data_IF_034371547409
#
_entry.id   IF_034371547409
#
_cell.length_a   1.000
_cell.length_b   1.000
_cell.length_c   1.000
_cell.angle_alpha   90.00
_cell.angle_beta   90.00
_cell.angle_gamma   90.00
#
_symmetry.space_group_name_H-M   'P 1'
#
loop_
_entity.id
_entity.type
_entity.pdbx_description
1 polymer ?
#
# COMPACT_ATOMS: atom_id res chain seq x y z
N UNK A 1 -5.67 -38.90 0.92
CA UNK A 1 -6.31 -37.37 1.87
C UNK A 1 -5.59 -36.86 2.49
N UNK A 2 -5.44 -35.36 2.88
CA UNK A 2 -4.54 -34.81 3.27
C UNK A 2 -4.86 -35.43 4.88
N UNK A 3 -4.17 -35.78 6.12
CA UNK A 3 -4.64 -35.74 7.26
C UNK A 3 -5.23 -33.94 8.00
N UNK A 4 -4.98 -34.57 9.34
CA UNK A 4 -5.67 -33.15 9.72
C UNK A 4 -4.70 -32.32 10.04
N UNK A 5 -5.20 -30.82 9.91
CA UNK A 5 -4.27 -29.56 9.49
C UNK A 5 -3.45 -29.57 11.15
N UNK A 6 -1.85 -29.98 11.20
CA UNK A 6 -1.14 -29.45 12.18
C UNK A 6 -1.51 -28.50 12.78
N UNK A 7 -2.11 -28.10 13.77
CA UNK A 7 -2.46 -26.32 14.49
C UNK A 7 -1.23 -25.90 15.08
N UNK A 8 0.07 -26.56 15.32
CA UNK A 8 1.10 -26.08 15.14
C UNK A 8 1.82 -25.80 14.34
N UNK A 9 2.00 -26.10 12.96
CA UNK A 9 2.72 -25.77 11.62
C UNK A 9 1.37 -24.87 10.99
N UNK A 10 0.38 -24.92 10.97
CA UNK A 10 -0.41 -23.58 10.65
C UNK A 10 -0.40 -22.39 11.73
N UNK A 11 -0.19 -22.04 13.29
CA UNK A 11 0.15 -20.96 13.72
C UNK A 11 1.79 -20.60 13.50
N UNK A 12 2.66 -20.92 13.29
CA UNK A 12 4.20 -20.96 13.05
C UNK A 12 4.11 -20.46 11.26
N UNK A 13 3.15 -21.24 10.58
CA UNK A 13 2.96 -20.80 9.11
C UNK A 13 2.44 -18.82 8.89
N UNK A 14 1.68 -18.81 10.07
CA UNK A 14 0.63 -17.44 10.46
C UNK A 14 1.67 -16.58 10.83
N UNK A 15 2.37 -16.72 11.85
CA UNK A 15 3.25 -16.26 12.82
C UNK A 15 4.55 -15.42 11.66
N UNK A 16 5.16 -16.43 10.76
CA UNK A 16 6.03 -15.85 9.94
C UNK A 16 5.22 -15.28 8.68
N UNK A 17 4.26 -15.44 8.40
CA UNK A 17 3.21 -14.71 7.19
C UNK A 17 3.43 -12.85 8.06
N UNK A 18 3.13 -12.89 9.25
CA UNK A 18 2.47 -12.05 9.75
C UNK A 18 4.14 -10.85 10.51
N UNK A 19 5.58 -11.52 10.22
CA UNK A 19 6.69 -10.99 10.56
C UNK A 19 6.94 -10.79 8.89
N UNK A 20 6.88 -10.89 7.92
CA UNK A 20 7.30 -10.75 6.29
C UNK A 20 6.00 -9.65 6.13
N UNK A 21 5.16 -9.50 6.64
CA UNK A 21 4.23 -8.47 6.86
C UNK A 21 4.30 -7.11 7.14
N UNK A 22 5.27 -7.17 8.61
CA UNK A 22 5.52 -6.32 9.03
C UNK A 22 6.84 -5.45 8.34
N UNK A 23 7.85 -6.90 8.31
CA UNK A 23 8.57 -6.14 7.68
C UNK A 23 8.48 -5.53 6.10
N UNK A 24 7.96 -5.74 5.24
CA UNK A 24 7.18 -5.29 4.42
C UNK A 24 6.59 -4.00 4.57
N UNK A 25 5.40 -3.42 6.00
CA UNK A 25 5.09 -2.66 6.20
C UNK A 25 6.06 -1.49 6.34
N UNK A 26 7.15 -1.74 7.34
CA UNK A 26 8.52 -1.32 7.45
C UNK A 26 9.07 -0.87 6.12
N UNK A 27 9.94 -1.43 5.17
CA UNK A 27 9.73 -1.24 3.97
C UNK A 27 9.31 0.20 3.46
N UNK A 28 7.92 -0.41 3.48
CA UNK A 28 7.19 1.12 3.15
C UNK A 28 7.38 2.08 3.44
N UNK A 29 6.97 2.51 4.73
CA UNK A 29 7.26 2.95 5.67
C UNK A 29 8.35 3.69 5.39
N UNK A 30 9.59 3.00 5.55
CA UNK A 30 10.57 3.83 5.26
C UNK A 30 10.98 4.35 4.31
N UNK A 31 10.32 3.57 2.76
CA UNK A 31 10.11 4.41 1.61
C UNK A 31 9.83 6.04 1.57
N UNK A 32 8.22 6.22 2.05
CA UNK A 32 7.97 7.55 2.88
C UNK A 32 8.32 8.15 3.77
N UNK A 33 8.98 8.00 4.57
CA UNK A 33 10.06 8.12 5.71
C UNK A 33 10.92 9.02 5.41
N UNK A 34 11.90 8.40 4.21
CA UNK A 34 13.04 8.64 3.92
C UNK A 34 12.53 10.56 3.12
N UNK A 35 11.42 10.45 2.09
CA UNK A 35 11.00 11.73 1.56
C UNK A 35 10.06 12.74 2.17
N UNK A 36 9.74 12.23 3.51
CA UNK A 36 9.46 13.20 4.77
C UNK A 36 10.45 14.06 4.65
N UNK A 37 11.75 13.32 5.64
CA UNK A 37 13.15 13.45 6.37
C UNK A 37 13.69 14.25 5.30
N UNK A 38 13.95 14.16 3.94
CA UNK A 38 14.40 14.81 2.68
C UNK A 38 13.72 16.19 2.88
N UNK A 39 12.48 16.24 2.97
CA UNK A 39 11.52 17.40 2.44
C UNK A 39 11.82 18.19 3.88
N UNK A 40 11.83 17.73 5.09
CA UNK A 40 11.90 18.90 6.50
C UNK A 40 13.30 19.35 6.60
N UNK A 41 14.77 18.92 6.14
CA UNK A 41 15.90 19.11 6.18
C UNK A 41 16.01 20.23 5.42
N UNK A 42 15.04 19.86 4.01
CA UNK A 42 15.90 21.16 3.03
C UNK A 42 14.70 22.37 3.81
N UNK A 43 13.57 22.40 4.16
CA UNK A 43 12.67 23.12 4.41
C UNK A 43 13.50 23.87 5.47
N UNK A 44 13.97 23.50 6.72
CA UNK A 44 14.92 24.10 8.05
C UNK A 44 15.92 24.65 7.55
N UNK A 45 16.82 23.96 6.69
CA UNK A 45 18.23 24.67 5.97
C UNK A 45 17.38 26.03 5.31
N UNK A 46 16.68 25.81 4.31
CA UNK A 46 16.12 27.10 3.81
C UNK A 46 16.26 28.26 4.85
N UNK A 47 15.46 28.19 5.94
CA UNK A 47 14.67 28.88 7.01
C UNK A 47 15.85 29.09 7.68
N UNK A 48 16.46 28.16 8.42
CA UNK A 48 18.00 28.72 9.07
C UNK A 48 18.92 29.54 8.07
N UNK A 49 19.18 29.36 6.66
CA UNK A 49 20.12 29.77 6.02
C UNK A 49 19.52 31.33 5.69
N UNK A 50 17.91 31.63 5.14
CA UNK A 50 17.61 32.77 5.68
C UNK A 50 17.32 33.69 6.65
N UNK A 51 17.59 33.39 7.76
CA UNK A 51 17.70 33.98 9.64
C UNK A 51 19.16 34.31 9.88
N UNK A 52 19.89 33.28 9.24
CA UNK A 52 21.32 33.23 9.36
C UNK A 52 21.93 34.12 7.85
N UNK A 53 21.39 34.75 7.52
CA UNK A 53 21.71 35.75 6.49
C UNK A 53 23.19 36.77 7.38
N UNK A 54 22.57 36.94 8.93
CA UNK A 54 23.26 37.62 9.69
C UNK A 54 24.30 36.84 9.84
N UNK A 55 24.61 35.68 9.90
CA UNK A 55 26.15 34.76 10.33
C UNK A 55 26.99 33.75 9.00
N UNK A 56 27.65 34.25 8.27
CA UNK A 56 27.92 32.68 7.40
C UNK A 56 28.30 31.70 7.66
N UNK A 57 27.62 30.94 7.18
CA UNK A 57 28.02 29.24 7.35
C UNK A 57 28.99 28.85 6.75
N UNK A 58 29.93 28.38 6.51
CA UNK A 58 31.30 28.13 6.20
C UNK A 58 30.68 27.48 4.79
N UNK A 59 31.43 28.17 3.46
CA UNK A 59 31.20 27.76 2.29
C UNK A 59 31.78 25.85 2.10
N UNK A 60 33.12 25.50 2.81
CA UNK A 60 33.87 24.48 2.89
C UNK A 60 32.81 23.30 3.08
N UNK A 61 32.02 23.08 3.99
CA UNK A 61 31.05 21.88 4.02
C UNK A 61 30.15 21.86 2.99
N UNK A 62 29.55 23.22 2.85
CA UNK A 62 28.02 23.43 1.79
C UNK A 62 28.15 22.69 0.61
N UNK A 63 29.68 22.77 0.13
CA UNK A 63 30.09 23.09 -1.89
C UNK A 63 29.63 21.30 -2.06
N UNK A 64 30.35 20.52 -1.79
CA UNK A 64 30.76 18.88 -2.03
C UNK A 64 29.15 18.68 -1.80
N UNK A 65 28.40 18.81 -0.67
CA UNK A 65 27.27 18.38 -0.25
C UNK A 65 26.08 18.94 -1.37
N UNK A 66 26.06 20.30 -2.18
CA UNK A 66 25.33 20.75 -2.66
C UNK A 66 25.20 20.26 -4.44
N UNK A 67 27.26 20.20 -4.42
CA UNK A 67 27.24 19.92 -5.88
C UNK A 67 26.53 18.02 -6.03
N UNK A 68 26.58 17.41 -5.07
CA UNK A 68 26.19 15.60 -5.45
C UNK A 68 24.76 15.54 -5.22
N UNK A 69 24.09 16.83 -4.40
CA UNK A 69 22.74 16.77 -4.28
C UNK A 69 21.81 17.36 -5.48
N UNK A 70 22.89 18.55 -6.17
CA UNK A 70 22.39 18.84 -7.63
C UNK A 70 22.57 18.12 -8.33
N UNK A 71 23.63 17.09 -8.70
CA UNK A 71 24.06 15.77 -10.10
C UNK A 71 22.82 15.16 -9.29
N UNK A 72 22.73 14.56 -8.41
CA UNK A 72 21.69 13.59 -7.90
C UNK A 72 20.38 13.91 -8.70
N UNK A 73 19.80 15.06 -8.32
CA UNK A 73 18.43 15.85 -8.64
C UNK A 73 18.79 15.94 -10.45
N UNK A 74 19.82 16.22 -10.71
CA UNK A 74 19.33 16.59 -12.38
C UNK A 74 19.19 15.04 -12.99
N UNK A 75 19.67 13.97 -12.53
CA UNK A 75 19.69 12.64 -13.25
C UNK A 75 17.97 12.27 -12.73
N UNK A 76 17.78 12.89 -11.42
CA UNK A 76 16.30 11.69 -11.43
C UNK A 76 14.90 12.90 -11.85
N UNK A 77 15.26 14.03 -12.34
CA UNK A 77 14.68 14.96 -12.96
C UNK A 77 14.21 14.67 -14.84
N UNK A 78 15.44 14.09 -15.03
CA UNK A 78 15.24 13.96 -16.30
C UNK A 78 13.61 12.96 -16.89
N UNK A 79 13.23 13.24 -17.87
CA UNK A 79 12.12 12.04 -18.55
C UNK A 79 12.57 10.91 -18.38
N UNK A 80 12.17 9.63 -18.25
CA UNK A 80 12.04 8.61 -18.58
C UNK A 80 10.82 7.90 -19.14
N UNK A 81 11.21 7.04 -20.01
CA UNK A 81 9.82 6.26 -21.25
C UNK A 81 8.76 5.79 -19.52
N UNK A 82 7.77 6.82 -19.90
CA UNK A 82 6.28 5.92 -18.98
C UNK A 82 6.29 6.99 -18.08
N UNK A 83 7.24 7.84 -17.68
CA UNK A 83 7.08 8.14 -16.29
C UNK A 83 7.57 9.65 -16.66
N UNK A 84 7.20 10.68 -14.94
CA UNK A 84 6.72 12.04 -15.55
C UNK A 84 8.57 12.26 -15.22
N UNK A 85 9.38 11.72 -14.41
CA UNK A 85 10.12 12.01 -13.99
C UNK A 85 11.43 10.73 -13.74
N UNK A 86 12.62 10.09 -13.86
CA UNK A 86 13.73 9.13 -13.82
C UNK A 86 13.21 9.16 -12.30
N UNK A 87 13.25 9.57 -11.34
CA UNK A 87 12.94 9.27 -9.87
C UNK A 87 11.69 8.72 -9.62
N UNK A 88 10.09 9.37 -10.19
CA UNK A 88 9.60 8.21 -10.33
C UNK A 88 9.44 6.85 -10.47
N UNK A 89 9.99 6.95 -11.81
CA UNK A 89 10.40 5.38 -12.88
C UNK A 89 10.96 4.68 -11.23
N UNK A 90 12.20 5.07 -10.84
CA UNK A 90 13.04 4.16 -9.78
C UNK A 90 12.56 4.13 -8.30
N UNK A 91 11.42 5.25 -7.78
CA UNK A 91 10.49 4.80 -6.56
C UNK A 91 9.71 3.81 -7.18
N UNK A 92 8.74 3.97 -8.06
CA UNK A 92 7.65 2.73 -8.96
C UNK A 92 8.61 1.42 -9.19
N UNK A 93 9.66 1.13 -9.48
CA UNK A 93 10.59 0.28 -9.44
C UNK A 93 10.93 -0.53 -8.47
N UNK A 94 11.50 0.44 -7.42
CA UNK A 94 11.51 -0.02 -5.89
C UNK A 94 10.04 -0.85 -5.25
N UNK A 95 9.51 -0.27 -5.24
CA UNK A 95 7.90 -0.62 -4.75
C UNK A 95 7.83 -1.90 -5.53
N UNK A 96 7.20 -2.18 -6.56
CA UNK A 96 7.47 -3.42 -7.57
C UNK A 96 9.03 -4.58 -7.04
N UNK A 97 10.08 -4.12 -6.68
CA UNK A 97 10.93 -5.16 -6.40
C UNK A 97 10.30 -5.53 -5.07
N UNK A 98 10.45 -4.63 -4.08
CA UNK A 98 9.47 -5.24 -2.59
C UNK A 98 8.48 -5.96 -2.82
N UNK A 99 7.37 -5.66 -3.51
CA UNK A 99 6.20 -6.20 -3.57
C UNK A 99 6.67 -8.13 -4.00
N UNK A 100 7.36 -8.33 -5.18
CA UNK A 100 7.85 -9.70 -5.70
C UNK A 100 8.72 -10.21 -4.83
N UNK A 101 9.37 -9.58 -3.97
CA UNK A 101 10.47 -9.96 -2.84
C UNK A 101 9.74 -10.27 -1.30
N UNK A 102 9.00 -9.70 -1.45
CA UNK A 102 7.93 -10.01 -0.21
C UNK A 102 7.17 -11.38 -0.36
N UNK A 103 6.78 -11.57 -1.89
CA UNK A 103 5.81 -12.36 -2.04
C UNK A 103 6.45 -14.01 -2.26
N UNK A 104 7.94 -14.38 -2.52
CA UNK A 104 9.13 -14.99 -2.72
C UNK A 104 9.73 -15.71 -1.22
N UNK A 105 9.99 -14.32 -0.44
CA UNK A 105 10.72 -14.30 1.10
C UNK A 105 9.86 -15.61 2.11
N UNK A 106 10.93 -16.53 2.48
CA UNK A 106 10.50 -17.57 3.11
C UNK A 106 8.82 -18.31 3.12
N UNK A 107 9.05 -18.55 1.51
CA UNK A 107 7.72 -19.24 1.46
C UNK A 107 8.27 -20.67 1.26
N UNK A 108 7.37 -21.76 1.20
CA UNK A 108 7.61 -22.85 1.00
C UNK A 108 6.73 -22.98 0.04
N UNK A 109 7.17 -23.49 -1.18
CA UNK A 109 6.50 -23.81 -2.63
C UNK A 109 5.67 -24.86 -2.47
N UNK A 110 6.29 -26.00 -1.85
CA UNK A 110 5.76 -27.50 -1.43
C UNK A 110 4.03 -27.64 -1.78
N UNK A 111 3.36 -26.05 -1.50
CA UNK A 111 1.92 -26.01 -0.58
C UNK A 111 1.60 -25.20 -1.25
N UNK A 112 0.37 -25.19 -2.79
CA UNK A 112 0.01 -23.88 -3.17
C UNK A 112 -0.72 -22.78 -2.45
N UNK A 113 -1.43 -23.84 -1.13
CA UNK A 113 -1.61 -22.19 0.05
C UNK A 113 -1.13 -21.48 0.29
N UNK A 114 0.21 -21.98 1.11
CA UNK A 114 1.11 -21.07 1.44
C UNK A 114 1.36 -19.40 0.62
N UNK A 115 1.44 -19.56 -0.92
CA UNK A 115 1.31 -18.66 -1.77
C UNK A 115 0.19 -17.91 -1.69
N UNK A 116 -0.80 -18.74 -1.55
CA UNK A 116 -2.32 -18.14 -1.56
C UNK A 116 -2.37 -17.65 -0.23
N UNK A 117 -1.89 -17.68 0.83
CA UNK A 117 -1.76 -17.08 2.38
C UNK A 117 -1.02 -15.67 2.39
N UNK A 118 0.23 -16.00 1.57
CA UNK A 118 1.24 -14.73 1.26
C UNK A 118 0.79 -13.81 0.58
N UNK A 119 -0.13 -14.13 -0.62
CA UNK A 119 -0.48 -13.17 -1.27
C UNK A 119 -1.51 -12.15 -0.40
N UNK A 120 -2.21 -12.97 0.12
CA UNK A 120 -3.55 -12.32 1.19
C UNK A 120 -3.10 -11.62 2.03
N UNK A 121 -1.73 -12.04 2.23
CA UNK A 121 -0.93 -10.58 3.36
C UNK A 121 -0.39 -9.29 2.84
N UNK A 122 0.15 -10.03 1.98
CA UNK A 122 0.80 -8.55 0.53
C UNK A 122 -0.43 -7.82 0.24
N UNK A 123 -1.78 -8.56 -0.03
CA UNK A 123 -2.52 -7.63 -0.29
C UNK A 123 -3.21 -6.29 1.19
N UNK A 124 -3.36 -7.47 2.43
CA UNK A 124 -3.54 -6.38 3.57
C UNK A 124 -2.63 -5.53 3.61
N UNK A 125 -1.46 -5.86 3.73
CA UNK A 125 0.04 -4.55 3.60
C UNK A 125 -0.38 -3.70 3.08
N UNK A 126 -0.56 -3.75 1.52
CA UNK A 126 -0.78 -2.87 0.86
C UNK A 126 -2.04 -2.47 0.19
N UNK A 127 -2.81 -2.74 0.90
CA UNK A 127 -4.55 -2.00 1.09
C UNK A 127 -3.95 -0.99 2.10
N UNK A 128 -3.45 -0.71 3.23
CA UNK A 128 -2.69 0.01 4.45
C UNK A 128 -2.45 1.23 3.24
N UNK A 129 -1.27 0.83 3.03
CA UNK A 129 -0.54 1.66 1.94
C UNK A 129 -1.24 2.63 0.98
N UNK A 130 -1.77 2.20 0.15
CA UNK A 130 -2.64 2.40 -0.67
C UNK A 130 -3.55 3.67 0.09
N UNK A 131 -4.46 3.41 0.79
CA UNK A 131 -5.02 4.45 1.92
C UNK A 131 -4.29 5.39 2.27
N UNK A 132 -3.26 5.09 3.27
CA UNK A 132 -2.25 6.11 3.23
C UNK A 132 -1.69 7.49 2.21
N UNK A 133 -1.58 6.78 1.00
CA UNK A 133 -1.47 7.41 -0.24
C UNK A 133 -2.57 8.10 -0.82
N UNK A 134 -3.61 7.77 -0.19
CA UNK A 134 -4.89 8.26 -0.40
C UNK A 134 -5.12 10.01 0.60
N UNK A 135 -4.39 9.87 1.73
CA UNK A 135 -4.02 11.03 2.08
C UNK A 135 -3.48 12.32 1.19
N UNK A 136 -3.50 12.59 0.29
CA UNK A 136 -2.73 13.41 -0.80
C UNK A 136 -3.61 14.81 -0.96
N UNK A 137 -4.75 14.94 -0.52
CA UNK A 137 -4.87 15.89 -0.40
C UNK A 137 -5.22 16.52 1.09
N UNK A 138 -4.98 15.57 2.35
CA UNK A 138 -4.81 15.87 3.81
C UNK A 138 -3.47 15.75 4.32
N UNK A 139 -2.80 15.65 5.37
CA UNK A 139 -1.41 15.60 6.20
C UNK A 139 -0.52 15.10 5.41
N UNK A 140 -0.38 13.94 4.67
CA UNK A 140 0.14 14.34 3.56
C UNK A 140 1.15 15.08 2.77
N UNK A 141 -0.12 16.15 2.60
CA UNK A 141 0.61 17.00 1.18
C UNK A 141 1.31 18.18 1.93
N UNK A 142 1.24 18.55 3.71
CA UNK A 142 1.82 18.98 4.86
C UNK A 142 2.78 18.21 4.61
N UNK A 143 3.40 17.14 4.85
CA UNK A 143 4.39 15.74 5.43
C UNK A 143 5.43 15.85 3.86
N UNK A 144 4.99 16.14 2.87
CA UNK A 144 6.13 15.76 1.78
C UNK A 144 5.64 17.03 0.47
N UNK A 145 6.95 17.30 -0.36
CA UNK A 145 7.36 18.05 -1.08
C UNK A 145 6.71 17.61 -2.64
N UNK A 146 6.11 16.65 -2.65
CA UNK A 146 5.24 15.77 -3.93
C UNK A 146 4.38 16.36 -4.24
N UNK A 147 4.26 16.63 -5.02
CA UNK A 147 2.65 17.34 -6.20
C UNK A 147 1.75 16.10 -6.02
N UNK A 148 0.34 16.49 -5.72
CA UNK A 148 -0.27 15.52 -5.88
C UNK A 148 -0.55 14.39 -6.89
N UNK A 149 -0.14 14.83 -8.04
CA UNK A 149 0.28 14.19 -9.45
C UNK A 149 0.46 13.01 -9.14
N UNK A 150 1.87 13.10 -8.39
CA UNK A 150 2.87 12.05 -8.22
C UNK A 150 2.21 11.23 -7.30
N UNK A 151 1.82 11.62 -5.84
CA UNK A 151 1.51 11.01 -5.11
C UNK A 151 0.31 9.66 -5.75
N UNK A 152 -0.48 10.63 -6.47
CA UNK A 152 -1.98 9.49 -7.35
C UNK A 152 -1.36 9.21 -8.17
N UNK A 153 -0.25 8.59 -8.79
CA UNK A 153 0.04 8.01 -9.77
C UNK A 153 0.77 6.85 -8.88
N UNK A 154 1.65 6.37 -8.16
CA UNK A 154 2.02 5.46 -6.80
C UNK A 154 0.49 4.80 -6.14
N UNK A 155 -0.37 5.97 -6.08
CA UNK A 155 -1.68 4.85 -5.21
C UNK A 155 -2.54 4.18 -6.67
N UNK A 156 -2.10 4.74 -7.85
CA UNK A 156 -3.03 3.75 -8.92
C UNK A 156 -2.12 2.44 -9.24
N UNK A 157 -0.86 2.28 -9.29
CA UNK A 157 0.19 1.77 -9.36
C UNK A 157 -0.34 0.37 -8.10
N UNK A 158 -0.16 1.08 -6.64
CA UNK A 158 -0.19 0.23 -5.56
C UNK A 158 -1.64 0.12 -5.43
N UNK A 159 -2.60 0.59 -5.94
CA UNK A 159 -4.30 0.31 -6.11
C UNK A 159 -4.34 -0.67 -6.73
N UNK A 160 -3.83 -1.09 -8.07
CA UNK A 160 -4.04 -1.89 -8.87
C UNK A 160 -2.83 -3.63 -8.74
N UNK A 161 -2.04 -3.10 -7.83
CA UNK A 161 -1.12 -3.88 -7.60
C UNK A 161 -1.51 -4.83 -6.40
N UNK A 162 -2.47 -4.12 -5.31
CA UNK A 162 -2.95 -5.29 -4.40
C UNK A 162 -4.42 -6.04 -5.21
N UNK A 163 -5.33 -5.41 -6.45
CA UNK A 163 -5.75 -6.07 -6.75
C UNK A 163 -5.59 -7.07 -7.62
N UNK A 164 -4.54 -7.29 -7.91
CA UNK A 164 -4.06 -8.33 -8.73
C UNK A 164 -3.30 -9.50 -7.76
N UNK A 165 -2.94 -8.83 -6.56
CA UNK A 165 -2.66 -10.09 -5.26
C UNK A 165 -4.06 -10.52 -5.04
N UNK A 166 -4.92 -9.79 -4.62
CA UNK A 166 -6.32 -10.69 -4.79
C UNK A 166 -6.79 -11.62 -5.74
N UNK A 167 -6.85 -11.04 -6.63
CA UNK A 167 -7.32 -12.09 -7.67
C UNK A 167 -6.20 -13.32 -7.30
N UNK A 168 -4.72 -13.17 -7.10
CA UNK A 168 -4.10 -14.55 -7.64
C UNK A 168 -4.72 -15.36 -6.07
N UNK A 169 -4.55 -14.62 -4.68
CA UNK A 169 -5.22 -15.33 -3.79
C UNK A 169 -6.37 -15.94 -3.39
N UNK A 170 -7.23 -14.98 -4.31
CA UNK A 170 -8.85 -15.69 -4.32
C UNK A 170 -8.58 -16.71 -5.28
N UNK A 171 -7.89 -17.14 -6.42
CA UNK A 171 -7.68 -17.92 -7.47
C UNK A 171 -7.11 -18.98 -6.78
N UNK A 172 -5.82 -19.07 -5.97
CA UNK A 172 -5.32 -20.13 -5.63
C UNK A 172 -6.08 -20.74 -4.56
N UNK A 173 -7.15 -20.28 -3.22
CA UNK A 173 -7.60 -20.97 -2.55
C UNK A 173 -9.19 -21.23 -3.03
N UNK A 174 -9.86 -20.91 -4.42
CA UNK A 174 -10.63 -21.55 -5.19
C UNK A 174 -9.98 -22.79 -5.57
N UNK A 175 -8.79 -23.01 -6.31
CA UNK A 175 -8.41 -24.21 -6.71
C UNK A 175 -7.81 -24.98 -5.77
N UNK A 176 -7.07 -24.60 -4.67
CA UNK A 176 -6.93 -25.63 -3.37
C UNK A 176 -8.33 -26.16 -3.08
N UNK A 177 -9.50 -25.59 -2.79
CA UNK A 177 -10.58 -26.35 -2.06
C UNK A 177 -11.32 -27.29 -3.47
N UNK A 178 -11.31 -26.94 -4.76
CA UNK A 178 -11.78 -27.34 -5.80
C UNK A 178 -11.16 -28.56 -6.19
N UNK A 179 -9.74 -28.62 -6.18
CA UNK A 179 -8.63 -29.84 -6.11
C UNK A 179 -9.32 -30.84 -5.28
N UNK A 180 -9.68 -30.64 -3.78
CA UNK A 180 -10.15 -31.71 -2.49
C UNK A 180 -11.58 -31.52 -2.91
N UNK A 181 -12.42 -31.29 -3.97
CA UNK A 181 -14.06 -31.47 -4.15
C UNK A 181 -15.20 -30.93 -2.40
N UNK A 182 -14.44 -29.53 -2.21
CA UNK A 182 -14.79 -28.69 -0.93
C UNK A 182 -15.27 -27.52 -1.23
N UNK A 183 -16.10 -27.65 -1.81
CA UNK A 183 -17.03 -26.31 -2.67
C UNK A 183 -17.75 -25.80 -1.55
N UNK A 184 -18.30 -26.84 -0.73
CA UNK A 184 -18.46 -26.31 0.67
C UNK A 184 -18.03 -25.24 1.28
N UNK A 185 -16.83 -25.27 1.46
CA UNK A 185 -15.68 -24.41 1.90
C UNK A 185 -15.57 -23.03 1.53
N UNK A 186 -16.20 -22.72 0.50
CA UNK A 186 -16.08 -21.38 0.14
C UNK A 186 -17.80 -20.58 -0.09
N UNK A 187 -18.64 -21.54 0.49
CA UNK A 187 -20.07 -21.17 0.90
C UNK A 187 -19.82 -20.44 2.53
N UNK A 188 -18.92 -20.89 3.45
CA UNK A 188 -18.80 -20.51 4.64
C UNK A 188 -18.57 -18.57 5.12
N UNK A 189 -19.41 -18.38 5.96
CA UNK A 189 -19.62 -17.15 6.14
C UNK A 189 -18.46 -15.86 5.90
N UNK A 190 -16.92 -17.03 6.47
CA UNK A 190 -15.89 -15.78 6.19
C UNK A 190 -15.43 -15.77 4.81
N UNK A 191 -16.01 -16.78 3.84
CA UNK A 191 -15.19 -17.07 2.56
C UNK A 191 -15.99 -15.75 1.80
N UNK A 192 -17.44 -15.84 1.89
CA UNK A 192 -18.82 -15.08 1.31
C UNK A 192 -18.23 -13.76 1.79
N UNK A 193 -17.48 -13.19 2.57
CA UNK A 193 -17.16 -11.76 3.50
C UNK A 193 -15.71 -11.66 2.37
N UNK A 194 -15.15 -12.75 2.00
CA UNK A 194 -13.89 -11.99 1.13
C UNK A 194 -14.44 -11.92 -0.44
N UNK A 195 -15.24 -12.97 -0.32
CA UNK A 195 -16.14 -12.94 -2.11
C UNK A 195 -16.45 -11.75 -2.66
N UNK A 196 -17.15 -11.01 -1.00
CA UNK A 196 -17.90 -9.77 -1.14
C UNK A 196 -16.80 -8.66 -1.35
N UNK A 197 -15.94 -8.80 -0.45
CA UNK A 197 -15.01 -7.96 -0.46
C UNK A 197 -13.92 -8.14 -2.08
N UNK A 198 -13.83 -9.29 -2.40
CA UNK A 198 -13.15 -9.36 -3.84
C UNK A 198 -13.59 -8.71 -4.98
N UNK A 199 -15.16 -8.41 -4.87
CA UNK A 199 -15.86 -7.68 -6.17
C UNK A 199 -16.10 -6.81 -5.61
N UNK A 200 -16.44 -5.63 -3.84
CA UNK A 200 -15.68 -4.28 -4.02
C UNK A 200 -14.55 -4.12 -4.40
N UNK A 201 -13.80 -5.04 -4.25
CA UNK A 201 -11.85 -4.31 -4.73
C UNK A 201 -11.83 -4.08 -6.75
N UNK A 202 -12.79 -5.16 -7.20
CA UNK A 202 -13.14 -5.10 -8.57
C UNK A 202 -13.47 -3.79 -9.11
N UNK A 203 -14.81 -3.60 -8.24
CA UNK A 203 -15.56 -2.30 -8.69
C UNK A 203 -14.67 -0.80 -8.10
N UNK A 204 -13.87 -0.64 -7.21
CA UNK A 204 -13.18 -0.14 -6.86
C UNK A 204 -11.88 0.12 -8.54
N UNK A 205 -11.16 -1.05 -8.75
CA UNK A 205 -10.03 -1.18 -9.59
C UNK A 205 -10.94 -1.04 -11.06
N UNK A 206 -11.69 -1.21 -11.25
CA UNK A 206 -12.62 -0.59 -12.42
C UNK A 206 -13.02 0.78 -12.34
N UNK A 207 -14.16 1.17 -11.77
CA UNK A 207 -14.38 2.67 -11.79
C UNK A 207 -13.10 3.35 -11.80
N UNK A 208 -12.12 3.19 -11.00
CA UNK A 208 -10.62 3.85 -11.14
C UNK A 208 -9.73 4.48 -13.12
N UNK A 209 -10.18 3.10 -13.71
CA UNK A 209 -9.70 3.02 -14.83
C UNK A 209 -10.97 3.62 -15.54
N UNK A 210 -11.30 2.88 -15.61
CA UNK A 210 -12.96 3.41 -16.79
C UNK A 210 -13.77 4.57 -16.50
N UNK A 211 -13.93 4.78 -15.49
CA UNK A 211 -15.19 5.68 -15.15
C UNK A 211 -14.66 7.29 -15.00
N UNK A 212 -13.48 7.34 -14.00
CA UNK A 212 -12.66 8.10 -13.35
C UNK A 212 -12.53 9.42 -14.42
N UNK A 213 -12.27 9.12 -15.99
CA UNK A 213 -12.29 9.99 -16.93
C UNK A 213 -13.48 10.94 -17.70
N UNK A 214 -14.56 10.15 -17.44
CA UNK A 214 -15.78 10.61 -18.22
C UNK A 214 -16.66 11.22 -17.46
N UNK A 215 -16.68 10.28 -16.10
CA UNK A 215 -17.95 10.33 -14.98
C UNK A 215 -17.26 10.95 -13.61
N UNK A 216 -16.61 11.67 -13.17
CA UNK A 216 -15.79 11.77 -11.92
C UNK A 216 -16.50 11.60 -10.70
N UNK A 217 -17.70 12.16 -10.92
CA UNK A 217 -18.74 12.24 -9.40
C UNK A 217 -19.26 10.59 -9.24
N UNK A 218 -19.29 9.54 -10.29
CA UNK A 218 -19.96 9.10 -10.38
C UNK A 218 -18.85 7.76 -9.57
N UNK A 219 -17.57 8.12 -10.36
CA UNK A 219 -16.51 6.88 -9.99
C UNK A 219 -16.13 7.99 -8.91
N UNK A 220 -16.26 8.81 -7.98
CA UNK A 220 -15.92 9.02 -6.63
C UNK A 220 -16.97 8.51 -5.91
N UNK A 221 -18.17 8.29 -6.13
CA UNK A 221 -19.28 7.66 -5.15
C UNK A 221 -18.96 6.57 -5.18
N UNK A 222 -18.78 5.82 -6.15
CA UNK A 222 -18.81 4.54 -6.49
C UNK A 222 -17.51 4.17 -5.64
N UNK A 223 -16.10 5.00 -5.83
CA UNK A 223 -15.14 4.11 -5.40
C UNK A 223 -15.24 4.17 -3.83
N UNK A 224 -15.83 5.07 -2.92
CA UNK A 224 -16.01 5.72 -1.96
C UNK A 224 -17.02 3.90 -1.35
N UNK A 225 -18.00 3.87 -1.25
CA UNK A 225 -18.83 3.06 -1.24
C UNK A 225 -17.83 1.41 -1.18
N UNK A 226 -17.36 1.60 -2.25
CA UNK A 226 -16.72 0.21 -2.46
C UNK A 226 -15.66 0.07 -1.69
N UNK A 227 -14.92 1.23 -1.39
CA UNK A 227 -13.86 1.20 -0.75
C UNK A 227 -14.55 0.58 0.99
N UNK A 228 -15.09 0.98 1.46
CA UNK A 228 -16.20 0.77 2.95
C UNK A 228 -16.50 -0.83 2.81
N UNK A 229 -17.31 -1.26 1.69
CA UNK A 229 -17.59 -2.64 1.83
C UNK A 229 -16.16 -3.30 1.30
N UNK A 230 -15.60 -3.24 0.98
CA UNK A 230 -13.74 -3.66 0.71
C UNK A 230 -13.43 -3.96 2.40
N UNK A 231 -13.35 -2.83 2.93
CA UNK A 231 -12.55 -2.93 4.52
C UNK A 231 -13.13 -3.68 5.28
N UNK A 232 -15.07 -3.69 5.35
CA UNK A 232 -15.62 -4.63 6.17
C UNK A 232 -15.47 -6.05 5.82
N UNK A 233 -15.62 -5.99 4.57
CA UNK A 233 -15.73 -7.33 4.50
C UNK A 233 -14.26 -7.69 4.29
N UNK A 234 -13.56 -7.48 4.05
CA UNK A 234 -11.82 -7.60 4.90
C UNK A 234 -11.70 -8.56 6.02
N UNK A 235 -12.10 -7.40 7.07
CA UNK A 235 -12.21 -7.47 8.48
C UNK A 235 -13.04 -8.75 8.78
N UNK A 236 -14.79 -9.05 8.21
CA UNK A 236 -15.00 -10.39 8.14
C UNK A 236 -14.57 -11.29 7.52
N UNK A 237 -14.21 -11.59 6.77
CA UNK A 237 -13.13 -12.79 6.42
C UNK A 237 -12.45 -13.35 7.29
N UNK A 238 -11.69 -12.71 8.32
CA UNK A 238 -10.50 -13.35 9.31
C UNK A 238 -10.98 -11.83 10.21
N UNK A 239 -12.39 -12.80 10.90
CA UNK A 239 -12.74 -11.75 12.26
C UNK A 239 -12.12 -11.73 13.14
N UNK A 240 -11.21 -12.92 13.56
CA UNK A 240 -10.76 -12.78 14.93
C UNK A 240 -9.52 -12.30 14.58
N UNK A 241 -9.41 -11.40 15.99
CA UNK A 241 -8.22 -10.90 16.41
C UNK A 241 -6.76 -11.36 16.45
N UNK A 242 -7.07 -12.58 17.23
CA UNK A 242 -5.83 -13.57 16.73
C UNK A 242 -4.72 -13.09 15.59
N UNK A 243 -5.63 -13.52 14.22
CA UNK A 243 -4.96 -13.47 13.32
C UNK A 243 -4.23 -12.08 12.42
N UNK A 244 -4.78 -11.11 13.31
CA UNK A 244 -4.71 -9.66 12.89
C UNK A 244 -4.86 -9.10 11.94
N UNK A 245 -5.45 -9.65 10.27
CA UNK A 245 -6.06 -8.68 9.58
C UNK A 245 -7.27 -7.79 10.15
N UNK A 246 -8.00 -8.31 11.08
CA UNK A 246 -9.32 -7.62 11.52
C UNK A 246 -8.91 -6.12 11.79
N UNK A 247 -7.50 -6.07 12.92
CA UNK A 247 -6.89 -5.63 13.10
C UNK A 247 -6.46 -4.24 12.01
N UNK A 248 -5.59 -5.25 11.04
CA UNK A 248 -4.94 -4.37 10.14
C UNK A 248 -6.41 -3.32 9.46
N UNK A 249 -7.25 -4.50 8.92
CA UNK A 249 -8.88 -3.72 8.19
C UNK A 249 -9.02 -2.36 8.95
N UNK A 250 -9.43 -2.77 10.44
CA UNK A 250 -9.68 -1.34 11.41
C UNK A 250 -8.53 -0.42 11.39
N UNK A 251 -7.08 -0.47 11.32
CA UNK A 251 -6.30 0.68 11.55
C UNK A 251 -6.29 0.94 10.07
N UNK A 252 -7.01 0.41 8.60
CA UNK A 252 -6.73 0.97 7.50
C UNK A 252 -7.94 2.08 7.24
N UNK A 253 -9.38 1.61 7.71
CA UNK A 253 -10.41 2.31 8.11
C UNK A 253 -10.25 3.32 9.22
N UNK A 254 -9.40 3.47 10.00
CA UNK A 254 -9.22 4.76 10.90
C UNK A 254 -8.37 5.55 10.03
N UNK A 255 -7.78 5.43 9.56
CA UNK A 255 -6.61 6.24 8.64
C UNK A 255 -7.58 7.28 8.02
N UNK A 256 -8.64 6.77 7.39
CA UNK A 256 -9.63 6.97 6.11
C UNK A 256 -10.55 7.82 6.58
N UNK A 257 -10.74 7.41 7.81
CA UNK A 257 -11.80 8.38 8.63
C UNK A 257 -11.41 9.69 9.34
N UNK A 258 -9.98 9.86 9.76
CA UNK A 258 -9.15 10.58 10.42
C UNK A 258 -9.09 11.40 8.72
N UNK A 259 -8.73 11.41 8.43
CA UNK A 259 -8.74 11.92 6.82
C UNK A 259 -10.12 12.75 6.25
N UNK A 260 -11.05 11.99 6.59
CA UNK A 260 -12.49 12.71 6.78
C UNK A 260 -12.75 13.36 7.63
N UNK A 261 -12.50 13.34 8.67
CA UNK A 261 -12.56 14.46 9.58
C UNK A 261 -11.98 15.43 9.17
N UNK A 262 -10.99 15.30 9.43
CA UNK A 262 -9.51 16.79 8.81
C UNK A 262 -10.24 17.27 7.50
N UNK A 263 -10.64 16.45 6.28
CA UNK A 263 -11.38 17.51 5.07
C UNK A 263 -12.87 18.49 5.83
N UNK A 264 -13.41 17.48 6.47
CA UNK A 264 -14.55 18.52 6.78
C UNK A 264 -14.29 19.43 7.79
N UNK A 265 -13.52 19.44 8.88
CA UNK A 265 -12.95 20.67 9.38
C UNK A 265 -12.19 21.66 9.29
N UNK A 266 -11.46 21.36 7.98
CA UNK A 266 -10.71 22.56 6.52
C UNK A 266 -12.26 23.26 5.81
N UNK A 267 -13.43 22.59 5.71
CA UNK A 267 -14.08 23.19 4.60
C UNK A 267 -15.45 24.02 5.47
N UNK A 268 -15.11 24.09 7.10
CA UNK A 268 -16.04 24.56 8.28
C UNK A 268 -15.46 26.20 8.69
#
# INVERSE_FOLDING_TARGET
MAGPRDPVAAMQREQMNFRVATNYAAVLASMVGIFIILHWSRFLAIKIQRSASTRSIPNFISLPFVRMSRMSRNILIRKAPGFHSSGHGVLVAIYVVVNVAMIFTNVDASKTTNFAARFGWSLTTNLVFVVFLALKNTPLAVLTSYSYERLNNLHQIAGCTTFLMLVVHAALYTQYFASMGRWDKLREHEQVAGIVAAFAFLVLVSTAILMRRFWYEAFYVTHLISFVVAVIGMALHRPEFVHKTAIIACVAGGIWVADRVVRLGLLA
#
